data_IF_134898668979
#
_entry.id   IF_134898668979
#
_cell.length_a   1.000
_cell.length_b   1.000
_cell.length_c   1.000
_cell.angle_alpha   90.00
_cell.angle_beta   90.00
_cell.angle_gamma   90.00
#
_symmetry.space_group_name_H-M   'P 1'
#
loop_
_entity.id
_entity.type
_entity.pdbx_description
1 polymer ?
#
# COMPACT_ATOMS: atom_id res chain seq x y z
N UNK A 1 69.77 -24.95 -26.85
CA UNK A 1 68.10 -24.78 -26.54
C UNK A 1 68.24 -23.30 -25.89
N UNK A 2 68.77 -22.32 -26.45
CA UNK A 2 68.48 -21.14 -25.54
C UNK A 2 66.86 -20.87 -24.90
N UNK A 3 66.92 -20.27 -23.99
CA UNK A 3 65.22 -20.12 -23.37
C UNK A 3 65.45 -18.36 -23.43
N UNK A 4 64.14 -17.55 -24.61
CA UNK A 4 64.08 -16.81 -25.34
C UNK A 4 62.90 -16.22 -24.18
N UNK A 5 63.82 -15.18 -23.19
CA UNK A 5 63.51 -14.37 -22.08
C UNK A 5 62.67 -13.56 -22.50
N UNK A 6 61.38 -13.13 -22.56
CA UNK A 6 60.61 -11.63 -22.73
C UNK A 6 60.23 -11.33 -22.25
N UNK A 7 61.35 -9.75 -22.13
CA UNK A 7 61.39 -9.30 -21.28
C UNK A 7 60.15 -8.30 -21.76
N UNK A 8 58.79 -8.15 -20.94
CA UNK A 8 57.83 -7.35 -21.02
C UNK A 8 58.46 -5.88 -20.90
N UNK A 9 58.22 -4.87 -21.43
CA UNK A 9 58.60 -3.71 -21.29
C UNK A 9 58.03 -2.67 -20.40
N UNK A 10 58.94 -2.21 -19.35
CA UNK A 10 58.19 -1.39 -18.07
C UNK A 10 57.13 -0.84 -18.56
N UNK A 11 57.11 -0.29 -19.31
CA UNK A 11 56.49 0.87 -19.81
C UNK A 11 54.73 0.53 -19.68
N UNK A 12 54.66 -1.00 -20.71
CA UNK A 12 53.86 -1.33 -20.95
C UNK A 12 52.45 -1.82 -19.81
N UNK A 13 53.46 -2.17 -18.68
CA UNK A 13 52.72 -2.44 -17.80
C UNK A 13 51.99 -1.60 -16.96
N UNK A 14 52.87 -0.42 -16.59
CA UNK A 14 52.71 1.10 -15.92
C UNK A 14 51.38 1.72 -16.61
N UNK A 15 51.13 1.90 -18.00
CA UNK A 15 50.77 1.81 -18.43
C UNK A 15 48.98 1.20 -18.28
N UNK A 16 49.02 -0.37 -18.64
CA UNK A 16 47.83 -1.07 -17.73
C UNK A 16 47.33 -1.27 -16.60
N UNK A 17 48.17 -0.86 -15.84
CA UNK A 17 48.30 -0.72 -13.81
C UNK A 17 47.24 1.01 -14.17
N UNK A 18 47.31 1.92 -15.24
CA UNK A 18 47.20 2.98 -14.51
C UNK A 18 45.28 2.94 -15.45
N UNK A 19 45.42 2.47 -16.30
CA UNK A 19 43.88 2.23 -17.36
C UNK A 19 43.49 1.36 -16.28
N UNK A 20 43.58 0.30 -15.37
CA UNK A 20 42.86 -0.73 -14.31
C UNK A 20 42.56 0.45 -13.24
N UNK A 21 43.49 1.08 -12.63
CA UNK A 21 43.46 1.99 -11.37
C UNK A 21 42.37 2.90 -11.60
N UNK A 22 42.84 3.75 -12.92
CA UNK A 22 41.07 4.65 -13.60
C UNK A 22 39.69 3.74 -13.85
N UNK A 23 39.51 2.34 -14.15
CA UNK A 23 38.44 1.80 -14.55
C UNK A 23 37.72 1.43 -13.08
N UNK A 24 38.62 0.91 -12.38
CA UNK A 24 38.43 0.64 -10.66
C UNK A 24 37.70 1.64 -10.17
N UNK A 25 38.75 3.46 -9.80
CA UNK A 25 38.25 4.68 -9.26
C UNK A 25 36.88 5.05 -9.98
N UNK A 26 37.18 4.94 -11.21
CA UNK A 26 35.37 5.05 -12.41
C UNK A 26 34.52 4.35 -11.81
N UNK A 27 34.51 2.81 -12.07
CA UNK A 27 33.49 2.18 -11.58
C UNK A 27 33.44 2.43 -10.00
N UNK A 28 34.34 2.88 -8.92
CA UNK A 28 34.00 2.77 -7.88
C UNK A 28 33.00 4.47 -7.89
N UNK A 29 33.45 5.65 -8.29
CA UNK A 29 32.69 6.70 -8.14
C UNK A 29 31.42 6.61 -8.70
N UNK A 30 31.45 5.81 -9.80
CA UNK A 30 29.62 5.15 -10.52
C UNK A 30 28.66 4.63 -9.74
N UNK A 31 29.33 3.48 -8.65
CA UNK A 31 28.68 3.19 -8.02
C UNK A 31 28.32 3.78 -6.53
N UNK A 32 29.31 4.54 -5.95
CA UNK A 32 28.61 5.48 -4.88
C UNK A 32 27.89 6.86 -5.56
N UNK A 33 27.78 7.30 -6.87
CA UNK A 33 26.83 8.37 -7.15
C UNK A 33 25.70 7.53 -7.92
N UNK A 34 25.66 6.24 -8.33
CA UNK A 34 25.00 6.42 -8.93
C UNK A 34 22.86 5.90 -8.54
N UNK A 35 23.24 5.63 -6.61
CA UNK A 35 22.13 5.76 -5.98
C UNK A 35 21.38 7.15 -6.19
N UNK A 36 22.25 8.82 -6.51
CA UNK A 36 21.83 9.58 -6.01
C UNK A 36 21.60 10.17 -6.80
N UNK A 37 22.07 9.71 -8.59
CA UNK A 37 21.55 9.78 -9.58
C UNK A 37 20.27 9.41 -9.63
N UNK A 38 20.06 8.20 -9.64
CA UNK A 38 18.84 7.44 -9.56
C UNK A 38 17.48 7.85 -8.66
N UNK A 39 17.88 8.44 -7.84
CA UNK A 39 17.07 9.74 -6.80
C UNK A 39 16.75 10.91 -7.29
N UNK A 40 17.52 11.49 -7.86
CA UNK A 40 17.62 12.88 -8.79
C UNK A 40 16.63 12.47 -9.91
N UNK A 41 17.44 11.60 -10.79
CA UNK A 41 15.75 11.02 -11.86
C UNK A 41 14.50 11.07 -12.04
N UNK A 42 14.16 10.14 -10.32
CA UNK A 42 12.82 9.85 -10.10
C UNK A 42 12.15 11.06 -9.24
N UNK A 43 13.11 12.04 -8.79
CA UNK A 43 12.47 13.53 -8.50
C UNK A 43 12.35 14.32 -9.66
N UNK A 44 12.66 14.53 -10.76
CA UNK A 44 12.75 15.19 -11.98
C UNK A 44 11.05 14.66 -12.58
N UNK A 45 11.29 13.09 -12.24
CA UNK A 45 9.95 12.42 -13.05
C UNK A 45 8.73 12.35 -12.30
N UNK A 46 8.75 13.31 -10.79
CA UNK A 46 7.64 12.88 -10.36
C UNK A 46 7.79 14.97 -9.72
N UNK A 47 8.18 15.32 -9.65
CA UNK A 47 7.82 16.88 -9.43
C UNK A 47 7.82 17.96 -10.95
N UNK A 48 7.89 17.28 -11.97
CA UNK A 48 7.79 17.91 -13.51
C UNK A 48 6.16 18.94 -13.20
N UNK A 49 5.94 19.80 -13.63
CA UNK A 49 4.75 20.75 -13.97
C UNK A 49 3.81 19.76 -14.15
N UNK A 50 3.67 18.82 -15.49
CA UNK A 50 2.62 18.05 -15.76
C UNK A 50 2.53 16.34 -14.72
N UNK A 51 3.29 16.29 -13.99
CA UNK A 51 2.97 15.11 -12.86
C UNK A 51 1.68 15.20 -11.97
N UNK A 52 0.65 15.89 -12.18
CA UNK A 52 -0.77 16.20 -11.61
C UNK A 52 -0.26 16.38 -9.81
N UNK A 53 1.05 16.10 -9.26
CA UNK A 53 0.78 16.46 -7.81
C UNK A 53 0.47 17.68 -7.36
N UNK A 54 0.59 18.58 -7.94
CA UNK A 54 0.18 20.20 -7.35
C UNK A 54 -1.76 20.17 -7.23
N UNK A 55 -1.75 19.12 -7.57
CA UNK A 55 -3.79 19.20 -7.52
C UNK A 55 -4.15 18.03 -6.59
N UNK A 56 -3.31 16.71 -6.66
CA UNK A 56 -3.07 16.31 -5.44
C UNK A 56 -2.88 16.68 -3.86
N UNK A 57 -2.22 17.57 -4.28
CA UNK A 57 -1.73 18.42 -2.78
C UNK A 57 -2.23 19.69 -2.35
N UNK A 58 -3.17 20.01 -3.18
CA UNK A 58 -4.55 21.26 -3.20
C UNK A 58 -5.01 20.72 -1.81
N UNK A 59 -5.46 22.19 -0.69
CA UNK A 59 -5.96 22.37 0.11
C UNK A 59 -7.44 21.99 -0.02
N UNK A 60 -7.83 20.69 0.69
CA UNK A 60 -8.98 20.94 1.30
C UNK A 60 -9.77 21.42 2.62
N UNK A 61 -11.26 21.45 2.51
CA UNK A 61 -12.24 20.75 3.66
C UNK A 61 -13.08 19.98 3.34
N UNK A 62 -13.17 19.02 4.60
CA UNK A 62 -14.57 18.53 4.44
C UNK A 62 -15.61 18.84 3.88
N UNK A 63 -16.42 18.66 3.16
CA UNK A 63 -17.88 18.41 3.06
C UNK A 63 -18.40 18.00 4.32
N UNK A 64 -19.92 18.98 4.41
CA UNK A 64 -21.15 17.90 5.30
C UNK A 64 -21.32 16.64 4.61
N UNK A 65 -21.73 16.21 3.24
CA UNK A 65 -21.50 14.80 3.23
C UNK A 65 -20.23 13.96 3.42
N UNK A 66 -19.56 14.50 3.29
CA UNK A 66 -17.98 13.37 3.81
C UNK A 66 -17.83 13.48 5.31
N UNK A 67 -18.40 14.54 6.03
CA UNK A 67 -18.54 14.27 7.47
C UNK A 67 -19.12 13.54 7.87
N UNK A 68 -20.60 13.51 7.57
CA UNK A 68 -21.85 12.66 7.67
C UNK A 68 -21.23 11.49 7.08
N UNK A 69 -20.53 10.90 6.34
CA UNK A 69 -20.39 9.48 6.21
C UNK A 69 -19.21 8.95 7.07
N UNK A 70 -18.25 10.01 7.31
CA UNK A 70 -17.34 9.48 8.10
C UNK A 70 -17.38 9.41 9.90
N UNK A 71 -18.68 9.82 10.17
CA UNK A 71 -19.41 9.87 11.28
C UNK A 71 -20.66 8.64 11.67
N UNK A 72 -20.98 8.43 10.17
CA UNK A 72 -22.06 7.56 10.48
C UNK A 72 -23.09 8.44 10.58
N UNK A 73 -23.27 9.67 10.25
CA UNK A 73 -24.69 10.93 10.80
C UNK A 73 -25.50 10.55 9.58
N UNK A 74 -26.77 10.56 10.02
CA UNK A 74 -28.02 11.35 8.92
C UNK A 74 -27.87 11.84 8.20
N UNK A 75 -28.24 11.87 6.85
CA UNK A 75 -28.05 13.00 5.79
C UNK A 75 -30.01 13.77 5.40
N UNK A 76 -29.70 14.78 5.68
CA UNK A 76 -31.25 15.50 5.94
C UNK A 76 -31.92 14.98 4.54
N UNK A 77 -31.10 14.56 3.60
CA UNK A 77 -31.61 14.16 1.46
C UNK A 77 -32.12 12.86 1.40
N UNK A 78 -31.69 12.58 3.23
CA UNK A 78 -32.14 10.73 2.59
C UNK A 78 -33.28 9.90 3.11
N UNK A 79 -34.06 9.67 2.02
CA UNK A 79 -35.51 9.35 2.91
C UNK A 79 -35.02 8.12 3.49
N UNK A 80 -35.54 7.92 5.05
CA UNK A 80 -35.60 7.20 6.12
C UNK A 80 -35.95 5.48 5.31
N UNK A 81 -34.81 5.14 4.80
CA UNK A 81 -35.19 3.51 4.38
C UNK A 81 -34.76 3.28 5.50
N UNK A 82 -35.23 1.63 5.96
CA UNK A 82 -35.25 0.86 7.11
C UNK A 82 -33.56 0.90 7.43
N UNK A 83 -33.26 0.50 8.46
CA UNK A 83 -31.91 0.45 9.70
C UNK A 83 -31.05 -0.81 8.36
N UNK A 84 -30.76 0.09 7.54
CA UNK A 84 -29.56 -0.95 6.78
C UNK A 84 -28.47 -1.94 7.45
N UNK A 85 -28.26 -2.66 8.32
CA UNK A 85 -27.16 -3.25 8.90
C UNK A 85 -25.70 -2.66 8.64
N UNK A 86 -25.11 -2.67 9.64
CA UNK A 86 -23.66 -2.08 9.59
C UNK A 86 -22.67 -2.86 8.69
N UNK A 87 -21.87 -2.43 8.13
CA UNK A 87 -20.29 -3.13 7.27
C UNK A 87 -19.58 -3.65 7.79
N UNK A 88 -19.76 -5.20 8.35
CA UNK A 88 -19.30 -5.91 9.36
C UNK A 88 -17.87 -5.63 9.46
N UNK A 89 -17.55 -5.44 10.94
CA UNK A 89 -16.30 -5.16 11.20
C UNK A 89 -15.31 -6.55 11.06
N UNK A 90 -15.15 -6.88 9.88
CA UNK A 90 -14.20 -8.14 9.51
C UNK A 90 -12.81 -7.84 8.36
N UNK A 91 -12.01 -8.04 8.94
CA UNK A 91 -10.60 -7.32 7.63
C UNK A 91 -9.90 -8.45 7.01
N UNK A 92 -10.26 -8.01 5.95
CA UNK A 92 -9.32 -8.75 4.58
C UNK A 92 -8.22 -8.04 3.84
N UNK A 93 -6.93 -8.75 3.63
CA UNK A 93 -5.62 -8.64 3.61
C UNK A 93 -5.60 -9.76 2.37
N UNK A 94 -5.34 -9.05 0.79
CA UNK A 94 -4.25 -9.80 0.05
C UNK A 94 -3.09 -9.91 0.14
N UNK A 95 -2.38 -11.08 -0.10
CA UNK A 95 -1.11 -11.51 -0.46
C UNK A 95 -0.92 -12.37 -1.43
N UNK A 96 -0.15 -11.48 -2.64
CA UNK A 96 0.33 -12.86 -3.21
C UNK A 96 1.84 -12.88 -3.42
N UNK A 97 2.66 -14.15 -2.97
CA UNK A 97 3.77 -14.94 -2.75
C UNK A 97 4.26 -15.04 -4.38
N UNK A 98 5.13 -14.36 -4.56
CA UNK A 98 6.40 -14.57 -5.88
C UNK A 98 6.77 -15.80 -5.76
N UNK A 99 6.43 -16.36 -7.08
CA UNK A 99 7.72 -17.44 -7.56
C UNK A 99 8.54 -17.33 -8.47
N UNK A 100 9.62 -17.16 -8.17
CA UNK A 100 11.04 -17.80 -7.51
C UNK A 100 10.73 -16.40 -7.11
N UNK A 101 10.53 -16.63 -4.85
CA UNK A 101 10.51 -15.26 -4.00
C UNK A 101 11.93 -14.74 -4.35
N UNK A 102 11.62 -13.51 -3.74
CA UNK A 102 12.80 -12.76 -3.71
C UNK A 102 13.60 -12.87 -2.33
N UNK A 103 13.16 -13.63 -1.53
CA UNK A 103 14.57 -14.09 -0.28
C UNK A 103 13.62 -14.67 0.06
N UNK A 104 14.73 -15.86 0.82
CA UNK A 104 14.38 -17.67 1.06
C UNK A 104 13.41 -17.61 2.42
N UNK A 105 12.84 -16.36 2.70
CA UNK A 105 11.99 -16.46 3.81
C UNK A 105 10.37 -16.09 3.33
N UNK A 106 10.19 -15.86 1.62
CA UNK A 106 9.45 -15.77 1.18
C UNK A 106 9.10 -14.30 1.30
N UNK A 107 8.24 -13.72 0.70
CA UNK A 107 8.10 -11.84 0.47
C UNK A 107 7.18 -11.21 1.54
N UNK A 108 6.44 -11.85 2.34
CA UNK A 108 5.92 -11.28 3.24
C UNK A 108 6.97 -10.53 4.24
N UNK A 109 6.66 -9.07 3.81
CA UNK A 109 7.42 -8.14 4.82
C UNK A 109 7.32 -7.92 6.10
N UNK A 110 8.13 -7.05 6.99
CA UNK A 110 7.73 -6.45 8.29
C UNK A 110 7.10 -5.17 8.26
N UNK A 111 6.78 -4.69 6.82
CA UNK A 111 5.97 -3.56 6.74
C UNK A 111 4.28 -3.85 6.53
N UNK A 112 4.66 -5.72 5.87
CA UNK A 112 2.93 -5.98 5.83
C UNK A 112 2.76 -6.59 7.05
N UNK A 113 3.65 -6.79 8.31
CA UNK A 113 3.17 -7.31 9.41
C UNK A 113 2.76 -6.27 10.13
N UNK A 114 3.10 -4.85 10.13
CA UNK A 114 2.65 -3.85 10.73
C UNK A 114 1.54 -3.33 10.31
N UNK A 115 1.10 -3.54 8.77
CA UNK A 115 -0.14 -3.30 8.17
C UNK A 115 -1.13 -4.27 8.97
N UNK A 116 -0.97 -5.26 9.33
CA UNK A 116 -2.32 -6.65 9.66
C UNK A 116 -2.12 -6.20 11.15
N UNK A 117 -0.82 -5.71 11.85
CA UNK A 117 -1.30 -5.73 13.84
C UNK A 117 -1.75 -4.00 13.54
N UNK A 118 -1.46 -3.40 12.50
CA UNK A 118 -2.36 -1.79 12.76
C UNK A 118 -3.97 -2.13 12.82
N UNK A 119 -4.48 -3.04 12.13
CA UNK A 119 -5.75 -3.57 12.25
C UNK A 119 -5.94 -4.30 13.42
N UNK A 120 -5.19 -5.30 14.11
CA UNK A 120 -5.62 -6.09 15.06
C UNK A 120 -5.97 -4.99 16.15
N UNK A 121 -4.80 -3.94 16.28
CA UNK A 121 -4.64 -3.37 17.60
C UNK A 121 -6.19 -1.77 17.48
N UNK A 122 -6.17 -1.52 16.36
CA UNK A 122 -6.52 -0.18 15.95
C UNK A 122 -8.37 -0.48 15.92
N UNK A 123 -8.01 -1.35 14.70
CA UNK A 123 -10.12 -1.69 14.29
C UNK A 123 -10.88 -3.35 15.27
N UNK A 124 -10.07 -3.86 16.16
CA UNK A 124 -10.63 -5.04 17.25
C UNK A 124 -11.56 -5.44 16.18
N UNK A 125 -11.16 -6.19 14.89
CA UNK A 125 -12.29 -6.94 14.04
C UNK A 125 -12.71 -7.59 15.07
N UNK A 126 -13.66 -8.47 14.54
CA UNK A 126 -14.37 -9.90 14.41
C UNK A 126 -13.21 -11.04 14.16
N UNK A 127 -12.88 -10.54 13.31
CA UNK A 127 -11.86 -11.76 12.76
C UNK A 127 -10.78 -10.54 10.90
N UNK A 128 -10.02 -11.43 11.52
CA UNK A 128 -8.66 -10.85 9.92
C UNK A 128 -8.73 -12.26 8.94
N UNK A 129 -8.53 -11.86 7.86
CA UNK A 129 -8.53 -12.96 6.54
C UNK A 129 -7.63 -12.47 5.72
N UNK A 130 -5.88 -13.42 5.92
CA UNK A 130 -4.87 -13.05 4.67
C UNK A 130 -4.99 -13.77 3.76
N UNK A 131 -5.99 -13.19 2.83
CA UNK A 131 -6.50 -13.99 1.59
C UNK A 131 -5.07 -14.12 0.69
N UNK A 132 -4.21 -15.53 0.24
CA UNK A 132 -3.24 -15.59 0.11
C UNK A 132 -2.95 -16.63 -1.57
N UNK A 133 -2.44 -15.86 -2.21
CA UNK A 133 -2.29 -16.94 -3.44
C UNK A 133 -0.57 -16.92 -4.29
N UNK A 134 -0.31 -17.54 -5.46
CA UNK A 134 0.78 -17.77 -5.60
C UNK A 134 0.77 -16.73 -7.14
N UNK A 135 1.78 -15.70 -7.56
CA UNK A 135 2.23 -15.30 -8.81
C UNK A 135 3.70 -15.82 -9.07
N UNK A 136 3.50 -15.83 -10.55
CA UNK A 136 4.88 -16.27 -11.14
C UNK A 136 4.79 -15.26 -12.57
N UNK A 137 6.47 -15.22 -13.27
CA UNK A 137 6.05 -14.34 -14.29
C UNK A 137 5.72 -15.30 -15.19
N UNK A 138 5.31 -14.44 -15.99
CA UNK A 138 4.35 -15.08 -17.70
C UNK A 138 5.50 -15.97 -18.06
N UNK A 139 6.32 -15.69 -18.28
CA UNK A 139 7.84 -16.44 -18.94
C UNK A 139 8.33 -17.99 -17.91
N UNK A 140 7.66 -18.05 -16.60
CA UNK A 140 8.16 -19.39 -16.40
C UNK A 140 7.51 -20.46 -16.48
N UNK A 141 8.10 -21.80 -16.90
CA UNK A 141 7.15 -23.34 -17.16
C UNK A 141 5.95 -23.17 -16.24
N UNK A 142 4.66 -23.41 -16.62
CA UNK A 142 3.42 -23.26 -16.14
C UNK A 142 3.89 -24.41 -14.77
N UNK A 143 3.83 -23.37 -14.02
CA UNK A 143 3.72 -24.83 -12.52
C UNK A 143 2.71 -24.69 -12.43
N UNK A 144 2.81 -26.07 -12.49
CA UNK A 144 1.42 -27.67 -12.66
C UNK A 144 0.94 -27.21 -11.09
N UNK A 145 -0.07 -27.25 -11.93
CA UNK A 145 -1.16 -27.06 -10.49
C UNK A 145 -1.81 -28.58 -10.28
N UNK A 146 -0.60 -28.92 -8.90
CA UNK A 146 -0.45 -30.53 -8.34
C UNK A 146 1.03 -30.58 -7.44
N UNK A 147 1.34 -29.36 -7.10
CA UNK A 147 2.54 -29.65 -5.95
C UNK A 147 2.62 -28.21 -5.49
N UNK A 148 1.42 -27.85 -4.56
CA UNK A 148 0.87 -26.73 -4.19
C UNK A 148 1.81 -26.81 -2.98
N UNK A 149 2.08 -28.02 -2.08
CA UNK A 149 2.57 -28.07 -0.77
C UNK A 149 3.95 -27.50 -0.36
N UNK A 150 5.04 -27.28 -1.08
CA UNK A 150 6.20 -26.38 -0.70
C UNK A 150 5.84 -25.15 -1.25
N UNK A 151 4.87 -24.33 -2.21
CA UNK A 151 4.95 -23.15 -1.65
C UNK A 151 4.28 -22.40 -0.57
N UNK A 152 3.15 -23.47 -0.35
CA UNK A 152 1.87 -22.73 0.84
C UNK A 152 2.95 -23.36 2.07
N UNK A 153 3.70 -24.12 2.14
CA UNK A 153 5.08 -24.05 3.66
C UNK A 153 5.60 -22.66 3.55
N UNK A 154 6.25 -21.96 2.06
CA UNK A 154 7.07 -21.10 2.56
C UNK A 154 5.96 -19.45 2.80
N UNK A 155 4.85 -19.25 2.86
CA UNK A 155 3.74 -18.86 3.35
C UNK A 155 3.28 -18.93 4.85
N UNK A 156 3.57 -20.31 5.50
CA UNK A 156 2.97 -20.65 6.91
C UNK A 156 4.41 -20.52 7.73
N UNK A 157 5.75 -20.71 6.97
CA UNK A 157 6.91 -20.70 8.26
C UNK A 157 7.31 -19.36 7.90
N UNK A 158 6.81 -18.52 7.59
CA UNK A 158 7.07 -16.61 6.95
C UNK A 158 7.10 -16.61 8.51
N UNK A 159 8.55 -15.93 9.08
CA UNK A 159 8.42 -15.57 10.57
C UNK A 159 7.72 -14.49 10.89
N UNK A 160 6.93 -13.41 10.00
CA UNK A 160 6.20 -12.52 10.43
C UNK A 160 4.65 -13.18 10.56
N UNK A 161 3.96 -13.88 9.46
CA UNK A 161 2.66 -14.42 9.15
C UNK A 161 2.60 -15.61 10.77
N UNK A 162 3.95 -16.20 11.06
CA UNK A 162 3.67 -17.15 12.31
C UNK A 162 3.48 -16.15 13.56
N UNK A 163 3.44 -15.07 13.61
CA UNK A 163 3.35 -13.85 14.77
C UNK A 163 2.20 -13.61 14.80
N UNK A 164 1.55 -13.45 13.48
CA UNK A 164 0.52 -13.04 13.56
C UNK A 164 -0.54 -14.18 13.23
N UNK A 165 -0.31 -15.20 13.59
CA UNK A 165 -1.08 -16.53 13.27
C UNK A 165 -1.98 -16.67 13.97
N UNK A 166 -1.71 -16.24 16.02
CA UNK A 166 -3.05 -16.00 16.69
C UNK A 166 -4.52 -14.61 16.96
N UNK A 167 -3.95 -14.01 15.34
CA UNK A 167 -4.81 -12.95 15.25
C UNK A 167 -5.42 -13.00 13.95
N UNK A 168 -4.84 -13.92 12.81
CA UNK A 168 -5.42 -14.07 11.71
C UNK A 168 -6.13 -15.42 11.25
N UNK A 169 -6.75 -15.56 9.94
CA UNK A 169 -7.16 -16.63 9.24
C UNK A 169 -6.20 -16.68 7.96
N UNK A 170 -5.63 -17.55 8.05
CA UNK A 170 -4.91 -17.72 6.40
C UNK A 170 -6.23 -18.37 5.46
N UNK A 171 -6.34 -17.70 4.26
CA UNK A 171 -7.25 -18.34 3.36
C UNK A 171 -6.60 -18.80 2.08
N UNK A 172 -6.08 -19.60 1.43
CA UNK A 172 -6.17 -19.37 0.09
C UNK A 172 -6.86 -19.27 -0.78
N UNK A 173 -6.61 -18.33 -1.83
CA UNK A 173 -7.48 -17.37 -2.84
C UNK A 173 -7.53 -18.94 -3.95
N UNK A 174 -8.45 -19.45 -4.41
CA UNK A 174 -8.87 -20.20 -4.84
C UNK A 174 -9.53 -20.25 -6.67
N UNK A 175 -9.94 -19.01 -7.09
CA UNK A 175 -9.61 -18.59 -7.99
C UNK A 175 -9.17 -18.54 -9.14
N UNK A 176 -9.10 -18.45 -10.30
CA UNK A 176 -8.41 -18.86 -11.11
C UNK A 176 -7.42 -17.49 -11.29
N UNK A 177 -6.18 -17.58 -11.53
CA UNK A 177 -5.17 -16.21 -11.14
C UNK A 177 -4.97 -15.89 -12.92
N UNK A 178 -5.47 -14.76 -13.22
CA UNK A 178 -4.95 -14.20 -14.49
C UNK A 178 -3.38 -13.99 -14.13
N UNK A 179 -2.32 -15.04 -15.06
CA UNK A 179 -0.42 -14.67 -14.91
C UNK A 179 -0.76 -13.98 -16.27
N UNK A 180 -1.28 -13.42 -17.46
CA UNK A 180 -0.85 -12.50 -18.54
C UNK A 180 -0.55 -10.86 -17.59
N UNK A 181 -1.09 -10.53 -16.94
CA UNK A 181 -1.35 -9.41 -15.87
C UNK A 181 0.41 -9.33 -15.64
N UNK A 182 0.77 -8.10 -16.37
CA UNK A 182 2.36 -7.38 -16.03
C UNK A 182 2.10 -7.00 -14.31
N UNK A 183 0.94 -6.56 -13.94
CA UNK A 183 1.37 -5.76 -12.48
C UNK A 183 0.36 -7.05 -11.91
N UNK A 184 0.47 -7.23 -10.40
CA UNK A 184 -0.09 -7.76 -9.46
C UNK A 184 -1.00 -7.50 -8.84
N UNK A 185 -0.62 -5.74 -8.59
CA UNK A 185 -1.56 -4.68 -8.35
C UNK A 185 -2.85 -4.95 -8.80
N UNK A 186 -2.79 -5.30 -10.08
CA UNK A 186 -4.89 -5.26 -11.01
C UNK A 186 -5.34 -6.69 -10.81
N UNK A 187 -4.16 -7.63 -10.51
CA UNK A 187 -4.76 -8.69 -9.78
C UNK A 187 -5.68 -8.38 -8.41
N UNK A 188 -5.29 -7.77 -7.57
CA UNK A 188 -4.93 -7.78 -6.13
C UNK A 188 -6.80 -6.51 -6.14
N UNK A 189 -6.59 -5.68 -7.12
CA UNK A 189 -7.65 -4.65 -7.84
C UNK A 189 -9.05 -5.48 -8.07
N UNK A 190 -9.03 -7.29 -8.61
CA UNK A 190 -9.84 -7.63 -8.34
C UNK A 190 -10.40 -8.22 -7.50
N UNK A 191 -9.56 -9.19 -7.31
CA UNK A 191 -9.58 -10.24 -5.99
C UNK A 191 -10.32 -9.12 -4.53
N UNK A 192 -9.60 -8.13 -4.46
CA UNK A 192 -10.24 -7.13 -2.95
C UNK A 192 -11.91 -7.33 -3.45
N UNK A 193 -12.88 -6.91 -4.68
CA UNK A 193 -14.22 -6.33 -4.82
C UNK A 193 -14.68 -7.72 -4.82
N UNK A 194 -13.79 -8.60 -5.39
CA UNK A 194 -14.62 -10.14 -4.68
C UNK A 194 -14.97 -10.51 -4.08
N UNK A 195 -13.76 -10.27 -3.06
CA UNK A 195 -13.96 -10.57 -1.39
C UNK A 195 -15.15 -9.94 -0.69
N UNK A 196 -15.40 -8.65 -0.69
CA UNK A 196 -15.56 -7.65 -0.51
C UNK A 196 -17.61 -8.19 -1.08
N UNK A 197 -17.66 -8.42 -2.03
CA UNK A 197 -18.74 -8.41 -2.60
C UNK A 197 -19.83 -9.89 -2.07
N UNK A 198 -18.71 -10.44 -1.72
CA UNK A 198 -18.87 -11.84 -1.47
C UNK A 198 -19.28 -12.00 -0.05
N UNK A 199 -18.35 -11.54 0.67
CA UNK A 199 -18.03 -11.24 1.93
C UNK A 199 -18.46 -10.25 3.13
N UNK A 200 -18.41 -8.73 2.68
CA UNK A 200 -18.44 -7.19 2.78
C UNK A 200 -16.86 -7.44 3.84
N UNK A 201 -17.05 -6.47 4.81
CA UNK A 201 -16.28 -5.86 5.53
C UNK A 201 -15.37 -5.33 5.63
N UNK A 202 -14.28 -4.86 5.68
CA UNK A 202 -13.01 -4.18 5.41
C UNK A 202 -12.32 -4.75 4.37
N UNK A 203 -11.35 -3.93 3.57
CA UNK A 203 -10.31 -4.10 3.07
C UNK A 203 -9.40 -3.02 3.17
N UNK A 204 -7.93 -3.59 2.97
CA UNK A 204 -6.78 -3.07 3.18
C UNK A 204 -5.83 -3.62 2.73
N UNK A 205 -5.00 -2.86 2.24
CA UNK A 205 -3.84 -3.16 1.45
C UNK A 205 -2.63 -3.42 2.37
N UNK A 206 -1.38 -4.30 2.15
CA UNK A 206 -0.58 -4.62 2.90
C UNK A 206 0.43 -3.64 3.21
N UNK A 207 0.08 -2.38 2.70
CA UNK A 207 0.77 -0.97 3.49
C UNK A 207 -0.15 0.10 3.60
N UNK A 208 -1.65 -0.65 3.83
CA UNK A 208 -2.87 0.96 4.69
C UNK A 208 -2.29 0.60 6.10
N UNK A 209 -2.16 1.23 7.29
CA UNK A 209 -2.02 1.21 8.36
C UNK A 209 -3.54 2.02 9.26
N UNK A 210 -4.22 0.56 9.72
CA UNK A 210 -5.27 0.98 10.19
C UNK A 210 -4.81 2.33 11.74
N UNK A 211 -4.87 3.18 11.62
CA UNK A 211 -4.72 4.06 12.91
C UNK A 211 -6.12 4.47 14.04
N UNK A 212 -7.30 4.23 13.60
CA UNK A 212 -7.99 4.10 14.59
C UNK A 212 -9.14 3.30 14.14
N UNK A 213 -10.08 3.43 15.34
CA UNK A 213 -11.58 2.62 14.88
C UNK A 213 -12.46 3.18 13.79
N UNK A 214 -12.86 2.00 12.83
CA UNK A 214 -13.67 2.50 11.88
C UNK A 214 -15.07 2.50 12.31
N UNK A 215 -15.48 2.02 13.20
CA UNK A 215 -16.82 2.07 13.84
C UNK A 215 -18.00 3.27 13.29
N UNK A 216 -17.84 4.35 13.15
CA UNK A 216 -18.44 5.30 13.18
C UNK A 216 -18.74 5.36 11.23
N UNK A 217 -17.59 4.99 10.22
CA UNK A 217 -17.64 4.91 9.10
C UNK A 217 -17.96 3.39 8.66
N UNK A 218 -17.98 2.64 10.01
CA UNK A 218 -19.10 1.30 9.19
C UNK A 218 -20.65 1.09 9.68
N UNK A 219 -21.04 2.40 9.63
CA UNK A 219 -22.09 2.64 9.96
C UNK A 219 -22.83 3.58 8.62
N UNK A 220 -22.51 3.67 7.27
CA UNK A 220 -22.45 4.80 6.76
C UNK A 220 -24.23 5.21 6.20
N UNK A 221 -25.06 6.33 6.33
CA UNK A 221 -26.66 6.41 6.31
C UNK A 221 -26.95 5.51 4.96
N UNK A 222 -28.06 5.06 5.32
CA UNK A 222 -28.80 4.86 3.68
C UNK A 222 -29.11 6.20 2.54
N UNK A 223 -28.75 5.56 1.53
CA UNK A 223 -28.78 4.28 0.93
C UNK A 223 -27.51 3.62 1.05
N UNK A 224 -26.73 4.47 1.72
CA UNK A 224 -25.05 4.05 1.02
C UNK A 224 -24.62 2.44 1.11
N UNK A 225 -24.07 1.55 0.31
CA UNK A 225 -23.37 0.43 0.73
C UNK A 225 -21.77 -0.21 1.04
N UNK A 226 -21.09 0.96 0.29
CA UNK A 226 -20.00 1.05 0.31
C UNK A 226 -19.26 2.51 1.11
N UNK A 227 -17.73 2.53 1.35
CA UNK A 227 -17.19 3.51 1.73
C UNK A 227 -15.85 3.69 0.94
N UNK A 228 -15.28 4.48 0.26
CA UNK A 228 -14.09 4.54 0.22
C UNK A 228 -13.93 6.13 0.56
N UNK A 229 -12.04 6.92 0.44
CA UNK A 229 -11.59 7.60 0.79
C UNK A 229 -11.09 8.79 -0.58
N UNK A 230 -11.20 9.80 -0.58
CA UNK A 230 -10.60 10.44 -1.80
C UNK A 230 -8.72 10.67 -1.68
N UNK A 231 -8.46 10.31 -2.66
CA UNK A 231 -6.89 10.35 -3.09
C UNK A 231 -6.57 11.22 -2.13
N UNK A 232 -6.54 12.58 -3.13
CA UNK A 232 -6.18 13.94 -2.51
C UNK A 232 -7.16 15.04 -2.53
N UNK A 233 -6.62 15.77 -2.19
CA UNK A 233 -7.49 17.07 -1.88
C UNK A 233 -8.28 18.10 -3.33
N UNK A 234 -7.80 17.59 -4.65
CA UNK A 234 -8.76 17.65 -5.97
C UNK A 234 -9.82 16.92 -6.47
N UNK A 235 -10.32 15.95 -4.95
CA UNK A 235 -11.24 14.35 -5.17
C UNK A 235 -11.13 14.01 -6.64
N UNK A 236 -9.82 14.38 -7.74
CA UNK A 236 -10.31 13.59 -8.46
C UNK A 236 -10.37 11.93 -8.32
N UNK A 237 -10.04 11.11 -7.38
CA UNK A 237 -10.00 9.76 -7.04
C UNK A 237 -10.52 9.16 -5.93
N UNK A 238 -10.83 8.33 -5.92
CA UNK A 238 -11.66 7.72 -4.84
C UNK A 238 -10.18 6.28 -5.03
N UNK A 239 -9.72 6.19 -4.01
CA UNK A 239 -8.68 5.15 -3.86
C UNK A 239 -8.80 3.62 -3.57
N UNK A 240 -8.81 2.52 -4.22
CA UNK A 240 -9.07 1.22 -3.67
C UNK A 240 -7.96 1.03 -2.59
N UNK A 241 -7.46 1.60 -1.95
CA UNK A 241 -6.30 0.91 -1.04
C UNK A 241 -7.10 0.82 0.28
N UNK A 242 -8.06 1.01 0.73
CA UNK A 242 -9.15 0.86 1.73
C UNK A 242 -10.53 1.09 1.69
N UNK A 243 -11.41 -0.01 1.07
CA UNK A 243 -12.86 0.02 1.09
C UNK A 243 -13.32 -0.41 2.13
N UNK A 244 -14.67 0.05 2.50
CA UNK A 244 -15.62 -0.75 3.00
C UNK A 244 -16.71 -1.35 2.67
N UNK A 245 -17.41 -1.97 3.02
CA UNK A 245 -18.93 -2.75 1.82
C UNK A 245 -19.74 -3.18 2.75
N UNK A 246 -20.71 -3.77 2.34
CA UNK A 246 -21.63 -5.00 2.76
C UNK A 246 -21.58 -5.70 1.83
N UNK A 247 -21.41 -7.13 1.94
CA UNK A 247 -22.01 -8.19 0.76
C UNK A 247 -22.85 -7.75 0.32
N UNK A 248 -22.53 -8.03 -1.03
CA UNK A 248 -24.07 -7.74 -2.24
C UNK A 248 -23.99 -6.40 -2.62
N UNK A 249 -22.97 -5.08 -1.97
CA UNK A 249 -23.02 -3.76 -2.37
C UNK A 249 -23.26 -3.32 -3.79
N UNK A 250 -23.76 -2.77 -4.00
CA UNK A 250 -24.60 -2.27 -5.15
C UNK A 250 -23.14 -2.00 -5.94
N UNK A 251 -22.30 -1.13 -5.36
CA UNK A 251 -21.14 -0.30 -5.77
C UNK A 251 -20.03 -1.10 -5.92
N UNK A 252 -19.96 -2.26 -5.29
CA UNK A 252 -19.08 -3.20 -5.33
C UNK A 252 -18.88 -3.84 -6.76
N UNK A 253 -20.46 -4.79 -6.89
CA UNK A 253 -20.83 -5.11 -7.88
C UNK A 253 -20.47 -4.25 -9.30
N UNK A 254 -21.07 -3.60 -9.36
CA UNK A 254 -21.07 -2.59 -10.41
C UNK A 254 -19.38 -2.05 -11.34
N UNK A 255 -18.30 -1.85 -9.75
CA UNK A 255 -16.92 -1.41 -10.30
C UNK A 255 -16.74 -3.26 -10.92
N UNK A 256 -16.06 -4.01 -9.59
CA UNK A 256 -16.43 -5.62 -10.43
C UNK A 256 -16.49 -6.07 -11.67
N UNK A 257 -18.14 -5.84 -12.48
CA UNK A 257 -18.19 -5.98 -13.95
C UNK A 257 -17.87 -5.53 -14.66
N UNK A 258 -16.78 -3.69 -14.25
CA UNK A 258 -16.04 -3.46 -15.25
C UNK A 258 -14.34 -4.40 -15.42
N UNK A 259 -14.06 -5.09 -14.99
CA UNK A 259 -13.10 -5.83 -15.00
C UNK A 259 -13.00 -6.99 -16.08
N UNK A 260 -14.62 -7.48 -16.19
CA UNK A 260 -14.48 -8.53 -17.60
C UNK A 260 -14.17 -8.15 -18.83
N UNK A 261 -14.04 -7.19 -19.00
CA UNK A 261 -13.67 -6.71 -20.20
C UNK A 261 -12.64 -5.80 -20.60
N UNK A 262 -12.09 -5.24 -19.99
CA UNK A 262 -10.76 -4.70 -19.95
C UNK A 262 -8.90 -4.81 -19.93
N UNK A 263 -8.32 -4.81 -20.99
CA UNK A 263 -6.88 -5.12 -20.75
C UNK A 263 -5.97 -4.16 -19.67
N UNK A 264 -6.05 -4.52 -18.75
CA UNK A 264 -5.60 -4.29 -17.47
C UNK A 264 -4.06 -3.68 -17.55
N UNK A 265 -3.61 -4.06 -18.42
CA UNK A 265 -2.29 -4.41 -18.92
C UNK A 265 -1.19 -2.71 -19.44
N UNK A 266 -2.50 -2.07 -19.67
CA UNK A 266 -2.81 -0.25 -20.62
C UNK A 266 -2.68 0.88 -19.79
N UNK A 267 -3.45 0.48 -18.49
CA UNK A 267 -3.62 1.12 -17.58
C UNK A 267 -2.87 0.89 -16.35
N UNK A 268 -2.75 2.11 -15.54
CA UNK A 268 -1.96 1.94 -14.01
C UNK A 268 -2.58 2.29 -13.00
N UNK A 269 -3.88 3.15 -13.01
CA UNK A 269 -4.46 3.87 -11.68
C UNK A 269 -6.03 3.94 -12.45
N UNK A 270 -6.89 4.21 -13.30
CA UNK A 270 -7.67 4.32 -14.09
C UNK A 270 -8.84 3.60 -13.55
N UNK A 271 -8.42 2.08 -13.49
CA UNK A 271 -9.36 0.96 -12.96
C UNK A 271 -9.52 0.90 -11.07
N UNK A 272 -8.48 1.32 -10.83
CA UNK A 272 -8.08 1.39 -9.16
C UNK A 272 -8.00 2.72 -8.17
N UNK A 273 -8.20 3.48 -8.90
CA UNK A 273 -8.59 5.16 -8.47
C UNK A 273 -9.67 6.05 -9.60
N UNK A 274 -9.51 6.22 -10.97
CA UNK A 274 -10.00 7.26 -11.11
C UNK A 274 -11.99 6.59 -11.64
N UNK A 275 -11.54 5.48 -11.82
CA UNK A 275 -12.89 4.41 -12.61
C UNK A 275 -14.65 4.76 -11.38
N UNK A 276 -13.58 4.64 -10.14
CA UNK A 276 -14.33 4.60 -9.28
C UNK A 276 -15.01 5.73 -8.62
N UNK A 277 -14.05 6.71 -9.15
CA UNK A 277 -15.03 8.39 -8.64
C UNK A 277 -15.85 8.52 -9.99
N UNK A 278 -15.64 8.06 -11.41
CA UNK A 278 -16.65 8.27 -12.24
C UNK A 278 -17.92 7.71 -11.99
N UNK A 279 -17.89 6.03 -11.53
CA UNK A 279 -18.93 5.69 -10.96
C UNK A 279 -19.71 6.42 -9.77
N UNK A 280 -18.77 6.63 -9.08
CA UNK A 280 -19.49 7.14 -7.73
C UNK A 280 -20.01 8.63 -8.28
N UNK A 281 -19.95 9.37 -9.51
CA UNK A 281 -20.23 10.37 -9.83
C UNK A 281 -22.03 9.69 -10.64
N UNK A 282 -21.98 9.01 -11.00
CA UNK A 282 -23.33 8.41 -11.80
C UNK A 282 -23.82 7.86 -10.59
N UNK A 283 -23.32 7.11 -9.96
CA UNK A 283 -24.03 6.79 -8.83
C UNK A 283 -23.89 6.95 -7.29
N UNK A 284 -24.58 8.10 -7.39
CA UNK A 284 -24.02 9.22 -6.29
C UNK A 284 -24.64 8.25 -4.64
N UNK A 285 -25.67 7.78 -5.02
CA UNK A 285 -26.43 6.49 -3.68
C UNK A 285 -26.04 5.52 -3.72
N UNK A 286 -25.18 4.59 -4.67
CA UNK A 286 -24.53 3.73 -3.96
C UNK A 286 -22.76 3.67 -2.75
N UNK A 287 -22.69 5.08 -2.77
CA UNK A 287 -21.56 5.26 -2.04
C UNK A 287 -21.02 6.38 -1.28
N UNK A 288 -20.82 5.97 -0.01
CA UNK A 288 -20.20 7.26 1.14
C UNK A 288 -19.13 7.37 0.57
N UNK A 289 -18.51 8.92 0.42
CA UNK A 289 -17.04 9.41 0.38
C UNK A 289 -16.75 10.14 1.17
N UNK A 290 -15.61 9.98 1.65
CA UNK A 290 -14.85 10.13 3.31
C UNK A 290 -13.95 11.24 2.44
N UNK A 291 -13.32 12.23 3.54
CA UNK A 291 -12.75 13.48 2.83
C UNK A 291 -11.12 12.55 3.02
N UNK A 292 -10.09 13.50 2.69
CA UNK A 292 -9.10 13.19 1.55
C UNK A 292 -8.15 12.89 3.01
N UNK A 293 -8.72 13.27 4.09
CA UNK A 293 -7.90 13.17 5.70
C UNK A 293 -8.34 11.83 5.84
N UNK A 294 -9.32 11.51 5.73
CA UNK A 294 -9.98 10.16 6.81
C UNK A 294 -8.71 8.64 6.51
N UNK A 295 -8.18 8.41 4.83
CA UNK A 295 -7.62 6.98 4.79
C UNK A 295 -6.17 7.48 4.00
N UNK A 296 -6.44 8.58 3.28
CA UNK A 296 -5.52 8.86 2.01
C UNK A 296 -4.15 9.64 2.50
N UNK A 297 -4.65 10.37 3.30
CA UNK A 297 -3.77 11.57 3.87
C UNK A 297 -2.62 11.19 4.57
N UNK A 298 -1.05 11.27 4.38
CA UNK A 298 -0.32 12.06 3.30
C UNK A 298 -0.48 11.37 1.89
N UNK A 299 -0.45 11.41 1.04
CA UNK A 299 -1.06 11.17 -0.43
C UNK A 299 0.35 11.15 -0.79
N UNK A 300 0.12 10.47 -2.10
CA UNK A 300 1.48 9.66 -2.90
C UNK A 300 2.72 10.33 -3.17
N UNK A 301 2.57 11.65 -3.41
CA UNK A 301 3.42 12.35 -4.00
C UNK A 301 4.50 12.91 -3.17
N UNK A 302 5.50 13.23 -3.71
CA UNK A 302 7.10 13.40 -3.47
C UNK A 302 6.73 14.20 -2.16
N UNK A 303 6.64 15.04 -1.95
CA UNK A 303 6.37 16.30 -0.68
C UNK A 303 6.15 15.55 0.36
N UNK A 304 4.90 14.62 -0.17
CA UNK A 304 4.19 14.43 1.23
C UNK A 304 4.72 13.15 1.40
N UNK A 305 5.25 12.18 0.65
CA UNK A 305 6.14 11.11 0.86
C UNK A 305 7.34 11.37 1.80
N UNK A 306 7.98 12.66 1.12
CA UNK A 306 9.50 13.18 2.29
C UNK A 306 9.17 13.71 3.52
N UNK A 307 8.08 14.42 3.55
CA UNK A 307 7.30 15.10 4.87
C UNK A 307 7.09 13.62 6.34
N UNK A 308 6.50 12.44 5.31
CA UNK A 308 6.55 11.51 6.15
C UNK A 308 7.40 11.17 7.50
N UNK A 309 8.71 10.92 6.32
CA UNK A 309 10.04 10.19 6.97
C UNK A 309 11.24 10.60 6.92
N UNK A 310 11.01 12.42 6.62
CA UNK A 310 12.12 12.92 7.24
C UNK A 310 12.49 13.19 8.98
N UNK A 311 13.60 13.36 8.83
CA UNK A 311 14.10 13.16 10.60
C UNK A 311 13.45 14.38 11.25
N UNK A 312 12.64 14.24 12.51
CA UNK A 312 12.51 15.46 13.21
C UNK A 312 13.25 15.69 14.39
N UNK A 313 13.60 17.28 14.79
CA UNK A 313 13.89 17.52 16.14
C UNK A 313 13.75 16.95 17.35
N UNK A 314 13.80 17.36 18.54
CA UNK A 314 13.47 16.59 19.60
C UNK A 314 11.48 17.47 19.78
N UNK A 315 11.74 18.17 19.46
CA UNK A 315 10.71 19.69 19.86
C UNK A 315 9.23 19.19 19.17
N UNK A 316 10.00 18.75 17.50
CA UNK A 316 8.79 18.30 16.97
C UNK A 316 8.22 17.57 16.73
N UNK A 317 8.89 15.93 17.28
CA UNK A 317 8.91 15.20 17.96
C UNK A 317 8.11 15.01 18.93
N UNK A 318 8.36 15.85 19.72
CA UNK A 318 7.38 16.15 21.40
C UNK A 318 6.18 16.37 20.66
N UNK A 319 5.92 17.44 19.82
CA UNK A 319 5.05 17.97 19.01
C UNK A 319 3.72 17.08 18.37
N UNK A 320 4.25 16.15 17.52
CA UNK A 320 4.24 14.56 16.97
C UNK A 320 3.72 13.63 17.80
N UNK A 321 4.31 13.41 18.79
CA UNK A 321 3.44 12.57 19.83
C UNK A 321 2.46 13.08 20.93
N UNK A 322 2.03 14.59 21.05
CA UNK A 322 1.40 14.97 22.06
C UNK A 322 0.50 15.05 20.75
N UNK A 323 0.40 15.26 19.51
CA UNK A 323 -0.81 15.19 18.12
C UNK A 323 -1.21 13.77 18.42
N UNK A 324 -0.41 12.62 17.87
CA UNK A 324 -1.27 11.63 18.03
C UNK A 324 -1.59 11.09 19.38
N UNK A 325 -1.09 11.28 20.71
CA UNK A 325 -2.34 10.81 21.41
C UNK A 325 -3.84 12.03 21.32
N UNK A 326 -3.53 12.81 21.40
CA UNK A 326 -4.68 13.89 21.14
C UNK A 326 -5.54 13.18 20.14
N UNK A 327 -5.30 12.89 19.14
CA UNK A 327 -6.05 12.38 18.31
C UNK A 327 -6.27 10.52 18.22
N UNK A 328 -5.79 10.09 19.20
CA UNK A 328 -6.12 8.72 19.23
C UNK A 328 -5.74 7.47 18.44
N UNK A 329 -4.82 8.58 18.15
CA UNK A 329 -3.58 7.22 17.47
C UNK A 329 -3.02 8.07 16.06
N UNK A 330 -3.44 8.62 15.72
CA UNK A 330 -3.74 9.74 14.27
C UNK A 330 -2.70 10.76 14.32
N UNK A 331 -2.21 11.47 12.86
CA UNK A 331 -1.69 12.33 13.15
C UNK A 331 -2.64 13.60 12.98
N UNK A 332 -3.86 13.54 12.46
CA UNK A 332 -5.04 14.39 12.34
C UNK A 332 -6.31 13.89 12.56
N UNK A 333 -7.44 15.09 13.02
CA UNK A 333 -8.42 14.79 13.86
C UNK A 333 -9.28 13.55 13.06
N UNK A 334 -9.37 13.49 11.69
CA UNK A 334 -10.33 12.65 10.34
C UNK A 334 -9.35 11.40 10.43
N UNK A 335 -8.46 11.34 10.62
CA UNK A 335 -7.80 10.09 9.90
C UNK A 335 -7.84 9.03 10.41
N UNK A 336 -8.46 8.25 10.10
CA UNK A 336 -8.69 7.04 10.55
C UNK A 336 -7.46 5.69 10.16
N UNK A 337 -6.98 6.31 8.90
CA UNK A 337 -6.06 5.24 8.50
C UNK A 337 -4.94 6.27 7.57
N UNK A 338 -3.52 5.39 7.29
CA UNK A 338 -2.25 5.68 6.58
C UNK A 338 -1.89 4.81 5.52
N UNK A 339 -2.31 5.38 4.37
CA UNK A 339 -1.32 4.75 3.35
C UNK A 339 0.33 5.06 3.03
N UNK A 340 0.82 3.97 3.08
CA UNK A 340 2.58 4.48 2.97
C UNK A 340 3.11 4.29 1.58
N UNK A 341 2.31 3.82 0.47
CA UNK A 341 2.43 4.20 -1.07
C UNK A 341 3.94 3.81 -1.10
N UNK A 342 3.72 1.96 -0.96
CA UNK A 342 5.24 1.74 -0.78
C UNK A 342 6.08 1.77 -2.75
N UNK A 343 4.59 1.60 -3.25
CA UNK A 343 5.66 1.49 -4.94
C UNK A 343 6.35 3.37 -4.52
N UNK A 344 6.06 4.18 -4.35
CA UNK A 344 6.61 5.80 -4.16
C UNK A 344 7.63 5.96 -2.90
N UNK A 345 7.15 4.96 -1.66
CA UNK A 345 7.98 5.57 -0.60
C UNK A 345 9.31 4.18 -0.73
N UNK A 346 8.74 2.98 -1.20
CA UNK A 346 10.27 1.66 -0.33
C UNK A 346 11.35 1.78 -0.55
N UNK A 347 11.84 2.44 -2.06
CA UNK A 347 13.20 2.34 -2.06
C UNK A 347 13.25 3.98 -1.28
N UNK A 348 13.47 4.57 -0.83
CA UNK A 348 13.48 5.90 0.04
C UNK A 348 13.53 5.44 1.00
N UNK A 349 12.53 5.24 1.96
CA UNK A 349 12.16 4.95 3.03
C UNK A 349 11.55 4.07 3.78
N UNK A 350 10.65 2.72 3.12
CA UNK A 350 10.42 1.60 3.28
C UNK A 350 11.48 0.35 3.53
N UNK A 351 11.84 0.51 2.94
CA UNK A 351 12.73 -0.90 2.80
C UNK A 351 14.09 -1.24 3.92
N UNK A 352 14.67 -0.24 4.38
CA UNK A 352 15.29 -0.16 5.89
C UNK A 352 14.75 0.01 6.76
N UNK A 353 13.03 -0.29 7.07
CA UNK A 353 12.42 -0.04 8.12
C UNK A 353 12.72 -1.59 9.12
N UNK A 354 12.87 -1.63 10.11
CA UNK A 354 13.34 -2.75 11.34
C UNK A 354 12.24 -2.32 12.16
N UNK A 355 12.46 -3.16 13.37
CA UNK A 355 11.78 -2.78 14.64
C UNK A 355 12.73 -1.60 15.25
N UNK A 356 14.04 -2.05 15.28
CA UNK A 356 15.07 -1.03 15.96
C UNK A 356 15.05 0.40 15.68
N UNK A 357 15.14 0.36 13.95
CA UNK A 357 15.01 1.97 13.17
C UNK A 357 13.54 2.31 13.79
N UNK A 358 12.34 1.86 13.77
CA UNK A 358 11.23 2.37 14.33
C UNK A 358 11.52 3.24 15.75
N UNK A 359 11.88 2.24 16.61
CA UNK A 359 11.98 3.11 17.68
C UNK A 359 12.98 3.81 18.20
N UNK A 360 14.14 3.71 17.26
CA UNK A 360 14.62 5.05 17.66
C UNK A 360 15.11 6.17 16.56
N UNK A 361 14.47 6.17 15.73
CA UNK A 361 14.24 7.66 14.90
C UNK A 361 13.18 8.07 14.55
N UNK A 362 13.26 9.73 15.19
CA UNK A 362 12.13 10.40 14.70
C UNK A 362 11.95 10.45 13.86
N UNK A 363 11.00 9.96 13.12
CA UNK A 363 9.85 10.73 11.83
C UNK A 363 8.37 10.42 11.87
N UNK A 364 7.46 11.09 11.47
CA UNK A 364 6.07 11.23 11.36
C UNK A 364 5.55 9.78 11.10
N UNK A 365 5.98 9.03 10.45
CA UNK A 365 5.63 7.45 10.39
C UNK A 365 6.45 6.79 11.38
N UNK A 366 7.62 6.97 11.60
CA UNK A 366 8.14 6.05 13.00
C UNK A 366 7.04 6.00 14.11
N UNK A 367 7.16 7.42 14.82
CA UNK A 367 5.82 7.54 15.67
C UNK A 367 4.89 7.03 15.57
N UNK A 368 4.15 7.09 14.80
CA UNK A 368 2.78 6.40 14.03
C UNK A 368 2.63 5.19 14.21
N UNK A 369 3.67 4.00 13.95
CA UNK A 369 4.01 2.95 13.82
C UNK A 369 4.45 2.19 15.33
N UNK A 370 5.06 2.99 16.36
CA UNK A 370 5.60 2.24 17.34
C UNK A 370 4.87 1.51 18.34
N UNK A 371 3.79 2.35 18.28
CA UNK A 371 2.61 1.92 19.05
C UNK A 371 2.04 0.12 18.45
N UNK A 372 2.18 0.27 17.35
CA UNK A 372 1.89 -1.47 16.64
C UNK A 372 3.34 -2.63 16.68
N UNK A 373 4.46 -2.39 17.31
CA UNK A 373 5.40 -3.04 17.62
C UNK A 373 5.03 -3.79 19.17
N UNK A 374 5.29 -4.80 18.87
CA UNK A 374 5.73 -5.97 19.96
C UNK A 374 6.82 -5.03 20.82
N UNK A 375 6.91 -5.93 22.11
CA UNK A 375 8.26 -5.38 23.28
C UNK A 375 8.98 -6.16 22.51
#
# INVERSE_FOLDING_TARGET
MEPVMVRLKPKSVMASVLRLSLFVGSAFILYNLLPTILLFGDYLSQNHPFSGQALVEQDFAPTPKELACLHGLPLSSAKAVEDAAPIPNVVNFIFFQKLPPRNRRGDFGFLNYLAVRSAVVSLKPQRIYIHYGFSSPSSAPHHVAGDDAEPQQLVFDNPWIRRLKPHVELKRYAKPIDHSLRHQEHLADRVRLEILLEHGGIYLDLDAFALRPFEKALAPPSPYDAVLGYEGGNRAGLCNAVIAARANSSFIRRWLTTYDSVDLNKEWNYHSVILPKELASEHPDEICELPPDAFLWPTWTWAHVRWMHEPLSSDESEYWQRRIRDFGGSLFKNQLAYHAWSQMSRYRYLKRLTPDVIRREDTRFNLLMRRFLED
#
